data_IF_839752873944
#
_entry.id   IF_839752873944
#
_cell.length_a   1.000
_cell.length_b   1.000
_cell.length_c   1.000
_cell.angle_alpha   90.00
_cell.angle_beta   90.00
_cell.angle_gamma   90.00
#
_symmetry.space_group_name_H-M   'P 1'
#
loop_
_entity.id
_entity.type
_entity.pdbx_description
1 polymer ?
#
# COMPACT_ATOMS: atom_id res chain seq x y z
N UNK A 1 -45.65 -7.00 -55.41
CA UNK A 1 -46.16 -8.71 -55.60
C UNK A 1 -45.45 -9.51 -54.72
N UNK A 2 -47.00 -10.09 -54.12
CA UNK A 2 -46.81 -11.52 -53.23
C UNK A 2 -45.96 -11.57 -51.70
N UNK A 3 -46.10 -10.76 -50.93
CA UNK A 3 -47.20 -11.63 -49.76
C UNK A 3 -47.66 -12.91 -49.84
N UNK A 4 -47.48 -13.51 -48.13
CA UNK A 4 -48.58 -14.29 -47.28
C UNK A 4 -47.99 -15.36 -46.41
N UNK A 5 -48.89 -14.59 -45.02
CA UNK A 5 -48.39 -15.96 -44.14
C UNK A 5 -48.78 -16.65 -43.97
N UNK A 6 -49.06 -17.92 -43.66
CA UNK A 6 -50.04 -19.02 -42.81
C UNK A 6 -49.82 -19.38 -41.66
N UNK A 7 -50.03 -18.90 -40.24
CA UNK A 7 -50.45 -19.26 -39.01
C UNK A 7 -51.14 -20.92 -39.35
N UNK A 8 -51.28 -21.26 -38.72
CA UNK A 8 -52.25 -22.72 -38.09
C UNK A 8 -52.14 -23.41 -36.09
N UNK A 9 -52.79 -22.89 -35.83
CA UNK A 9 -53.28 -23.30 -34.28
C UNK A 9 -53.65 -24.00 -34.04
N UNK A 10 -53.85 -25.31 -33.27
CA UNK A 10 -54.12 -26.39 -32.01
C UNK A 10 -53.51 -27.13 -31.30
N UNK A 11 -53.80 -26.31 -29.76
CA UNK A 11 -54.90 -26.77 -28.97
C UNK A 11 -54.50 -28.45 -28.27
N UNK A 12 -54.50 -28.64 -27.37
CA UNK A 12 -54.69 -29.22 -26.09
C UNK A 12 -54.78 -30.35 -26.18
N UNK A 13 -54.40 -31.30 -25.24
CA UNK A 13 -54.92 -32.06 -24.02
C UNK A 13 -53.84 -32.78 -23.13
N UNK A 14 -54.04 -32.76 -21.80
CA UNK A 14 -53.49 -33.70 -21.04
C UNK A 14 -54.65 -35.18 -20.70
N UNK A 15 -53.74 -35.10 -20.63
CA UNK A 15 -54.34 -36.65 -19.01
C UNK A 15 -53.57 -37.82 -19.06
N UNK A 16 -53.09 -38.43 -17.73
CA UNK A 16 -51.97 -39.32 -16.69
C UNK A 16 -52.17 -40.80 -17.17
N UNK A 17 -51.46 -41.65 -17.18
CA UNK A 17 -51.31 -42.52 -16.04
C UNK A 17 -50.60 -44.15 -15.96
N UNK A 18 -49.58 -44.48 -15.26
CA UNK A 18 -49.61 -45.33 -14.91
C UNK A 18 -49.27 -47.00 -15.57
N UNK A 19 -48.47 -48.55 -15.16
CA UNK A 19 -47.20 -48.54 -14.41
C UNK A 19 -46.63 -49.94 -15.05
N UNK A 20 -45.08 -49.75 -14.32
CA UNK A 20 -45.04 -51.20 -13.75
C UNK A 20 -43.51 -51.28 -13.61
N UNK A 21 -42.82 -51.39 -12.32
CA UNK A 21 -41.78 -51.46 -11.71
C UNK A 21 -41.39 -52.82 -11.50
N UNK A 22 -40.35 -53.99 -11.64
CA UNK A 22 -39.42 -53.50 -10.11
C UNK A 22 -38.05 -53.62 -10.15
N UNK A 23 -36.97 -53.61 -9.10
CA UNK A 23 -37.10 -53.74 -8.04
C UNK A 23 -35.30 -53.10 -7.69
N UNK A 24 -34.38 -52.04 -6.95
CA UNK A 24 -33.95 -52.04 -5.51
C UNK A 24 -32.56 -52.69 -5.63
N UNK A 25 -31.58 -52.24 -4.64
CA UNK A 25 -31.91 -51.73 -3.51
C UNK A 25 -30.45 -50.98 -3.28
N UNK A 26 -30.53 -49.42 -2.43
CA UNK A 26 -30.16 -49.08 -1.19
C UNK A 26 -28.64 -48.94 -0.72
N UNK A 27 -28.58 -48.04 -0.10
CA UNK A 27 -28.46 -46.94 1.12
C UNK A 27 -27.69 -45.81 0.71
N UNK A 28 -28.33 -44.90 0.82
CA UNK A 28 -28.89 -43.48 2.21
C UNK A 28 -27.51 -43.10 3.01
N UNK A 29 -26.98 -41.55 3.02
CA UNK A 29 -27.00 -40.69 4.14
C UNK A 29 -28.01 -40.40 5.53
N UNK A 30 -27.76 -39.85 6.02
CA UNK A 30 -27.87 -38.63 6.16
C UNK A 30 -27.18 -37.46 7.93
N UNK A 31 -27.53 -36.55 7.52
CA UNK A 31 -26.46 -35.14 8.30
C UNK A 31 -27.22 -34.72 9.34
N UNK A 32 -26.34 -34.02 10.29
CA UNK A 32 -26.58 -33.41 12.05
C UNK A 32 -26.59 -32.18 11.88
N UNK A 33 -27.72 -31.38 12.74
CA UNK A 33 -28.00 -29.99 12.90
C UNK A 33 -28.14 -30.05 14.15
N UNK A 34 -27.98 -28.95 14.87
CA UNK A 34 -27.92 -28.51 16.68
C UNK A 34 -28.75 -28.15 17.35
N UNK A 35 -29.13 -28.47 18.49
CA UNK A 35 -29.43 -27.57 19.53
C UNK A 35 -29.32 -28.16 20.77
N UNK A 36 -28.57 -27.14 22.00
CA UNK A 36 -29.41 -26.80 22.81
C UNK A 36 -29.63 -28.27 24.59
N UNK A 37 -28.70 -27.84 25.31
CA UNK A 37 -28.95 -27.02 27.08
C UNK A 37 -29.33 -28.36 27.99
N UNK A 38 -28.13 -28.32 29.10
CA UNK A 38 -28.21 -28.93 30.81
C UNK A 38 -29.68 -29.33 31.50
N UNK A 39 -29.64 -29.88 32.60
CA UNK A 39 -29.00 -29.79 33.85
C UNK A 39 -28.76 -30.78 34.70
N UNK A 40 -27.84 -31.26 35.41
CA UNK A 40 -27.80 -31.44 37.14
C UNK A 40 -26.83 -31.05 37.88
N UNK A 41 -27.48 -30.75 39.26
CA UNK A 41 -26.15 -30.17 40.33
C UNK A 41 -25.77 -31.26 41.40
N UNK A 42 -24.83 -31.79 42.07
CA UNK A 42 -24.77 -31.55 43.45
C UNK A 42 -23.24 -31.42 44.12
N UNK A 43 -22.91 -30.87 45.15
CA UNK A 43 -22.08 -30.80 45.79
C UNK A 43 -22.35 -31.21 47.38
N UNK A 44 -21.61 -31.07 48.51
CA UNK A 44 -20.51 -31.31 48.77
C UNK A 44 -20.39 -32.06 50.01
N UNK A 45 -19.21 -32.53 50.59
CA UNK A 45 -18.70 -33.00 51.58
C UNK A 45 -16.97 -32.80 51.99
N UNK A 46 -16.22 -32.10 52.90
CA UNK A 46 -15.09 -32.22 53.33
C UNK A 46 -14.88 -31.97 55.03
N UNK A 47 -13.58 -32.47 55.45
CA UNK A 47 -12.45 -32.69 55.26
C UNK A 47 -11.64 -34.11 56.33
N UNK A 48 -10.14 -34.20 55.74
CA UNK A 48 -9.42 -34.59 56.86
C UNK A 48 -8.27 -34.02 56.48
N UNK A 49 -7.34 -34.29 57.11
CA UNK A 49 -6.13 -33.19 57.21
C UNK A 49 -4.78 -34.05 56.73
N UNK A 50 -3.91 -33.42 56.14
CA UNK A 50 -2.37 -34.19 56.77
C UNK A 50 -1.26 -33.05 55.79
N UNK A 51 -0.35 -32.88 56.53
CA UNK A 51 0.40 -31.64 56.56
C UNK A 51 1.61 -31.73 55.55
N UNK A 52 1.81 -31.26 54.42
CA UNK A 52 3.23 -31.28 53.72
C UNK A 52 3.58 -29.91 53.67
N UNK A 53 4.91 -29.69 54.60
CA UNK A 53 5.40 -28.42 54.47
C UNK A 53 5.84 -27.51 53.68
N UNK A 54 6.08 -25.94 54.08
CA UNK A 54 5.82 -25.08 53.00
C UNK A 54 7.32 -24.17 53.53
N UNK A 55 8.10 -24.73 52.25
CA UNK A 55 9.23 -24.07 51.94
C UNK A 55 8.59 -22.50 51.29
N UNK A 56 8.93 -21.57 52.23
CA UNK A 56 8.74 -20.48 51.56
C UNK A 56 9.46 -19.80 50.38
N UNK A 57 8.75 -19.38 49.24
CA UNK A 57 9.78 -18.71 48.35
C UNK A 57 9.90 -17.78 48.69
N UNK A 58 11.05 -17.16 48.67
CA UNK A 58 11.97 -15.85 48.79
C UNK A 58 11.76 -15.07 47.34
N UNK A 59 11.31 -14.31 47.29
CA UNK A 59 11.62 -13.72 45.54
C UNK A 59 12.72 -13.51 45.18
N UNK A 60 12.78 -14.24 44.09
CA UNK A 60 14.00 -13.87 43.39
C UNK A 60 14.32 -12.34 42.90
N UNK A 61 15.20 -11.81 43.57
CA UNK A 61 15.41 -10.47 43.18
C UNK A 61 15.61 -10.33 41.79
N UNK A 62 14.69 -9.74 40.81
CA UNK A 62 15.76 -9.87 39.30
C UNK A 62 16.30 -8.83 39.35
N UNK A 63 17.85 -9.25 39.33
CA UNK A 63 18.89 -8.13 38.95
C UNK A 63 18.72 -7.98 37.34
N UNK A 64 18.48 -6.65 37.29
CA UNK A 64 18.21 -6.64 35.72
C UNK A 64 19.70 -5.39 36.06
N UNK A 65 20.40 -5.29 34.92
CA UNK A 65 22.00 -4.97 34.80
C UNK A 65 20.90 -3.50 34.69
N UNK A 66 21.18 -2.30 35.57
CA UNK A 66 20.95 -1.13 35.17
C UNK A 66 22.36 -0.76 34.77
N UNK A 67 22.03 -0.34 33.09
CA UNK A 67 23.30 0.62 32.98
C UNK A 67 23.18 1.69 33.40
N UNK A 68 23.93 2.06 34.49
CA UNK A 68 23.75 3.76 34.60
C UNK A 68 24.67 4.29 33.80
N UNK A 69 24.02 4.67 32.54
CA UNK A 69 24.64 5.61 31.60
C UNK A 69 23.54 6.34 31.45
N UNK A 70 23.60 7.28 32.50
CA UNK A 70 22.84 8.81 32.95
C UNK A 70 22.63 9.52 31.90
N UNK A 71 21.31 10.01 31.05
CA UNK A 71 21.28 10.71 30.20
C UNK A 71 21.80 12.00 29.89
N UNK A 72 21.99 12.49 31.68
CA UNK A 72 22.13 13.73 31.42
C UNK A 72 23.88 14.27 31.40
N UNK A 73 24.60 13.21 29.69
CA UNK A 73 25.80 13.91 29.31
C UNK A 73 25.49 14.13 27.91
N UNK A 74 24.97 14.70 27.14
CA UNK A 74 25.06 15.09 25.74
C UNK A 74 24.79 16.53 26.03
N UNK A 75 25.67 17.58 26.63
CA UNK A 75 25.99 18.55 26.29
C UNK A 75 26.22 19.09 25.02
N UNK A 76 25.97 19.37 24.19
CA UNK A 76 26.50 20.43 22.88
C UNK A 76 26.61 19.62 21.40
N UNK A 77 26.19 18.45 21.32
CA UNK A 77 26.02 18.19 19.71
C UNK A 77 25.15 19.15 19.06
N UNK A 78 25.59 19.31 17.51
CA UNK A 78 25.00 20.38 17.49
C UNK A 78 23.95 19.39 16.35
N UNK A 79 22.68 19.56 16.16
CA UNK A 79 21.71 18.93 15.51
C UNK A 79 21.96 18.57 14.18
N UNK A 80 22.18 17.09 14.03
CA UNK A 80 22.31 16.97 12.46
C UNK A 80 20.93 17.27 11.47
N UNK A 81 21.77 17.88 10.48
CA UNK A 81 20.91 18.33 9.62
C UNK A 81 20.92 18.00 8.12
N UNK A 82 20.21 18.02 7.25
CA UNK A 82 20.71 17.56 5.71
C UNK A 82 21.16 19.06 5.34
N UNK A 83 22.29 18.81 4.57
CA UNK A 83 23.33 20.02 4.69
C UNK A 83 22.88 21.23 3.50
N UNK A 84 23.28 22.18 4.14
CA UNK A 84 22.51 23.66 4.11
C UNK A 84 21.33 23.85 3.67
N UNK A 85 20.40 22.94 5.23
CA UNK A 85 19.30 22.84 5.07
C UNK A 85 18.77 23.30 6.63
N UNK A 86 17.98 23.78 6.51
CA UNK A 86 17.13 23.60 8.18
C UNK A 86 16.21 22.28 8.59
N UNK A 87 16.45 21.29 7.89
CA UNK A 87 15.60 19.79 7.84
C UNK A 87 16.57 19.21 8.70
N UNK A 88 16.16 18.86 10.00
CA UNK A 88 16.57 18.37 11.22
C UNK A 88 16.70 16.35 10.70
N UNK A 89 17.95 16.03 10.58
CA UNK A 89 17.63 14.68 10.68
C UNK A 89 17.73 14.06 12.48
N UNK A 90 16.71 13.57 12.32
CA UNK A 90 16.57 13.02 13.67
C UNK A 90 16.40 11.34 13.91
N UNK A 91 17.46 10.90 14.48
CA UNK A 91 17.93 9.48 14.87
C UNK A 91 17.23 9.22 15.85
N UNK A 92 16.43 9.33 17.07
CA UNK A 92 15.87 8.74 17.77
C UNK A 92 14.19 8.94 17.69
N UNK A 93 13.49 7.98 18.77
CA UNK A 93 12.28 8.33 19.11
C UNK A 93 11.78 9.27 19.89
N UNK A 94 13.08 9.21 20.84
CA UNK A 94 12.93 10.52 21.63
C UNK A 94 13.10 11.81 20.77
N UNK A 95 13.92 11.96 20.09
CA UNK A 95 14.41 13.38 18.60
C UNK A 95 13.27 13.73 18.56
N UNK A 96 12.22 12.51 17.89
CA UNK A 96 10.98 12.87 16.95
C UNK A 96 9.88 13.85 17.41
N UNK A 97 9.73 12.74 19.11
CA UNK A 97 8.90 13.35 19.74
C UNK A 97 9.01 14.55 20.96
N UNK A 98 10.31 15.00 21.05
CA UNK A 98 10.40 16.20 21.06
C UNK A 98 10.21 17.20 19.84
N UNK A 99 10.51 16.87 18.57
CA UNK A 99 10.10 18.16 17.32
C UNK A 99 8.74 17.94 17.50
N UNK A 100 8.44 16.71 17.49
CA UNK A 100 6.80 16.98 17.22
C UNK A 100 5.82 17.81 18.21
N UNK A 101 6.45 17.69 19.56
CA UNK A 101 5.76 18.85 20.79
C UNK A 101 6.16 20.00 20.35
N UNK A 102 7.07 20.59 19.70
CA UNK A 102 7.69 22.10 19.57
C UNK A 102 6.43 22.54 19.20
N UNK A 103 6.13 23.52 19.32
CA UNK A 103 4.79 24.65 18.41
C UNK A 103 4.82 24.69 17.48
N UNK A 104 3.88 25.04 16.74
CA UNK A 104 3.98 25.15 14.79
C UNK A 104 4.06 26.82 14.59
N UNK A 105 4.38 27.22 13.85
CA UNK A 105 4.11 28.67 13.83
C UNK A 105 3.18 29.33 14.00
N UNK A 106 2.20 28.53 13.55
CA UNK A 106 0.44 28.98 13.70
C UNK A 106 0.60 29.60 15.30
N UNK A 107 1.26 29.12 16.09
CA UNK A 107 0.80 28.84 17.74
C UNK A 107 1.44 30.34 17.96
N UNK A 108 1.99 30.97 17.09
CA UNK A 108 2.90 32.12 17.44
C UNK A 108 2.01 33.70 17.13
N UNK A 109 1.42 33.59 16.12
CA UNK A 109 0.77 34.93 15.78
C UNK A 109 -0.77 34.72 16.82
N UNK A 110 -0.87 36.16 17.42
CA UNK A 110 -2.18 36.52 18.51
C UNK A 110 -3.69 36.27 18.33
N UNK A 111 -3.89 35.38 19.64
CA UNK A 111 -5.13 34.95 19.67
C UNK A 111 -6.32 36.12 18.73
N UNK A 112 -6.05 36.88 18.91
CA UNK A 112 -6.80 38.13 18.54
C UNK A 112 -7.07 38.03 16.52
N UNK A 113 -7.00 37.23 16.20
CA UNK A 113 -7.24 36.80 14.52
C UNK A 113 -8.61 36.51 14.45
N UNK A 114 -9.45 37.35 14.22
CA UNK A 114 -10.54 36.66 13.96
C UNK A 114 -10.59 36.01 12.67
N UNK A 115 -9.65 35.90 11.96
CA UNK A 115 -9.79 34.99 10.17
C UNK A 115 -8.95 33.44 10.92
N UNK A 116 -9.21 32.53 11.84
CA UNK A 116 -8.52 31.90 12.84
C UNK A 116 -8.21 30.30 12.04
N UNK A 117 -7.04 30.16 10.72
CA UNK A 117 -7.35 29.06 10.08
C UNK A 117 -6.74 27.98 11.46
N UNK A 118 -7.41 26.81 10.73
CA UNK A 118 -7.21 25.49 11.80
C UNK A 118 -5.63 25.07 11.73
N UNK A 119 -4.87 24.38 12.58
CA UNK A 119 -3.75 24.14 12.52
C UNK A 119 -4.22 22.55 11.67
N UNK A 120 -3.36 22.27 10.59
CA UNK A 120 -3.57 20.89 10.30
C UNK A 120 -3.15 20.08 10.80
N UNK A 121 -1.92 20.08 11.61
CA UNK A 121 -1.13 19.64 12.74
C UNK A 121 -0.09 19.10 11.67
N UNK A 122 0.40 17.30 12.35
CA UNK A 122 1.97 17.05 11.54
C UNK A 122 1.02 15.97 10.03
N UNK A 123 1.56 16.76 9.21
CA UNK A 123 1.68 15.42 8.43
C UNK A 123 2.67 14.44 8.05
N UNK A 124 2.44 13.41 7.97
CA UNK A 124 3.91 12.00 8.03
C UNK A 124 3.77 11.37 6.61
N UNK A 125 5.06 11.33 5.83
CA UNK A 125 5.08 10.79 4.55
C UNK A 125 6.03 9.53 4.92
N UNK A 126 5.77 8.56 5.01
CA UNK A 126 6.51 7.43 5.58
C UNK A 126 7.31 6.59 4.05
N UNK A 127 8.43 6.73 4.50
CA UNK A 127 9.37 5.84 2.65
C UNK A 127 10.15 5.01 3.28
N UNK A 128 11.20 4.49 2.73
CA UNK A 128 12.07 3.81 2.76
C UNK A 128 13.30 4.18 2.29
N UNK A 129 13.27 5.42 1.88
CA UNK A 129 14.51 5.95 1.11
C UNK A 129 14.48 5.71 -0.02
N UNK A 130 15.33 5.99 -1.15
CA UNK A 130 15.33 6.58 -2.91
C UNK A 130 14.43 6.74 -3.41
N UNK A 131 14.11 8.30 -2.75
CA UNK A 131 13.38 8.59 -2.71
C UNK A 131 13.51 9.32 -4.50
N UNK A 132 12.10 10.26 -5.21
CA UNK A 132 12.01 9.79 -6.22
C UNK A 132 10.53 10.73 -6.66
N UNK A 133 10.47 11.13 -7.71
CA UNK A 133 9.11 12.38 -8.19
C UNK A 133 7.69 11.83 -7.36
N UNK A 134 7.70 10.64 -7.66
CA UNK A 134 6.40 10.25 -6.62
C UNK A 134 6.59 10.11 -5.06
N UNK A 135 7.28 10.21 -4.68
CA UNK A 135 7.80 10.71 -2.94
C UNK A 135 7.03 12.00 -3.11
N UNK A 136 8.23 12.85 -3.64
CA UNK A 136 8.33 13.94 -3.28
C UNK A 136 6.38 15.00 -3.44
N UNK A 137 6.06 14.38 -4.56
CA UNK A 137 4.06 14.44 -4.95
C UNK A 137 3.92 14.11 -3.68
N UNK A 138 3.64 13.38 -2.48
CA UNK A 138 3.40 13.14 -1.03
C UNK A 138 3.51 14.65 -0.68
N UNK A 139 5.02 15.01 -0.68
CA UNK A 139 5.37 16.19 0.78
C UNK A 139 4.46 17.75 0.15
N UNK A 140 4.76 17.54 -1.46
CA UNK A 140 3.64 18.71 -2.54
C UNK A 140 2.29 18.27 -1.75
N UNK A 141 1.56 17.42 -1.93
CA UNK A 141 0.14 16.89 -2.07
C UNK A 141 0.07 17.55 0.03
N UNK A 142 1.19 17.11 0.68
CA UNK A 142 0.62 17.48 2.42
C UNK A 142 0.54 19.33 2.47
N UNK A 143 1.73 19.88 2.62
CA UNK A 143 1.91 21.03 1.86
C UNK A 143 1.02 22.05 0.96
N UNK A 144 0.16 21.46 -0.01
CA UNK A 144 -1.44 22.09 -0.79
C UNK A 144 -2.05 21.34 0.39
N UNK A 145 -2.42 20.66 1.17
CA UNK A 145 -3.65 20.74 2.07
C UNK A 145 -3.01 21.78 3.29
N UNK A 146 -2.02 22.25 3.09
CA UNK A 146 -1.93 23.63 4.27
C UNK A 146 -1.18 22.88 5.49
N UNK A 147 -0.72 21.59 5.35
CA UNK A 147 0.22 21.11 6.18
C UNK A 147 1.52 22.14 6.33
N UNK A 148 2.08 22.90 7.15
CA UNK A 148 3.36 23.67 7.62
C UNK A 148 4.27 22.74 8.27
N UNK A 149 3.95 21.86 9.33
CA UNK A 149 4.59 20.56 9.42
C UNK A 149 4.80 19.23 9.21
N UNK A 150 6.16 19.02 8.18
CA UNK A 150 5.97 17.44 7.34
C UNK A 150 7.06 16.87 8.66
N UNK A 151 7.11 15.69 8.34
CA UNK A 151 7.70 14.29 8.88
C UNK A 151 8.12 13.68 7.84
N UNK A 152 9.18 13.36 7.35
CA UNK A 152 9.19 12.24 6.03
C UNK A 152 10.20 11.15 7.16
N UNK A 153 9.84 10.06 6.81
CA UNK A 153 10.75 8.77 7.57
C UNK A 153 11.33 8.10 6.38
N UNK A 154 12.49 7.95 6.39
CA UNK A 154 13.43 7.08 5.82
C UNK A 154 13.75 5.72 6.54
N UNK A 155 12.92 4.51 6.94
CA UNK A 155 13.54 3.45 7.29
C UNK A 155 13.18 2.06 5.78
N UNK A 156 14.55 1.38 5.93
CA UNK A 156 14.32 0.24 5.01
C UNK A 156 13.89 -0.61 6.42
N UNK A 157 12.46 -1.13 6.10
CA UNK A 157 11.93 -1.85 7.64
C UNK A 157 12.35 -3.38 7.33
N UNK A 158 12.83 -4.28 7.62
CA UNK A 158 13.29 -5.44 7.25
C UNK A 158 12.04 -6.12 7.47
N UNK A 159 11.58 -5.95 8.10
CA UNK A 159 9.90 -6.59 8.97
C UNK A 159 9.49 -7.35 7.71
N UNK A 160 9.06 -6.35 6.12
CA UNK A 160 7.90 -6.68 5.67
C UNK A 160 9.13 -6.93 4.21
N UNK A 161 10.19 -7.51 4.53
CA UNK A 161 10.95 -8.21 3.26
C UNK A 161 10.60 -10.06 4.00
N UNK A 162 10.40 -10.49 2.70
CA UNK A 162 10.69 -11.71 2.88
C UNK A 162 12.35 -12.66 3.25
N UNK A 163 11.98 -13.80 3.11
CA UNK A 163 13.65 -14.54 3.44
C UNK A 163 14.30 -14.31 2.24
N UNK A 164 13.53 -14.64 0.89
CA UNK A 164 13.89 -14.75 -0.33
C UNK A 164 14.11 -13.38 -0.73
N UNK A 165 13.64 -12.02 -0.34
CA UNK A 165 13.33 -10.94 -1.08
C UNK A 165 14.39 -9.72 -1.07
N UNK A 166 14.67 -8.69 -1.61
CA UNK A 166 15.49 -8.20 -1.85
C UNK A 166 16.06 -6.81 -0.40
N UNK A 167 16.13 -7.21 0.41
CA UNK A 167 16.63 -6.85 1.37
C UNK A 167 17.84 -6.05 1.24
N UNK A 168 18.89 -6.88 0.75
CA UNK A 168 20.29 -6.87 0.95
C UNK A 168 20.54 -5.92 -0.40
N UNK A 169 20.12 -5.98 -1.65
CA UNK A 169 20.13 -5.17 -2.54
C UNK A 169 19.25 -4.17 -2.75
N UNK A 170 17.96 -3.83 -1.65
CA UNK A 170 17.20 -2.22 -1.78
C UNK A 170 18.43 -1.34 -1.25
N UNK A 171 18.00 -0.64 -2.59
CA UNK A 171 18.72 0.74 -2.79
C UNK A 171 19.01 1.88 -1.44
N UNK A 172 20.24 1.91 -1.16
CA UNK A 172 20.85 2.95 0.38
C UNK A 172 21.48 4.24 -0.24
N UNK A 173 20.23 5.05 -0.57
CA UNK A 173 20.95 6.20 -1.41
C UNK A 173 20.47 7.53 -0.56
N UNK A 174 21.27 7.62 0.76
CA UNK A 174 20.88 8.58 1.49
C UNK A 174 21.65 10.41 1.04
N UNK A 175 22.72 10.26 -0.14
CA UNK A 175 22.94 11.45 -0.40
C UNK A 175 22.09 11.94 -1.40
N UNK A 176 21.60 10.88 -1.98
CA UNK A 176 20.81 11.20 -3.21
C UNK A 176 19.33 11.71 -2.39
N UNK A 177 18.65 11.46 -1.15
CA UNK A 177 17.69 11.53 -0.80
C UNK A 177 18.03 12.71 0.15
N UNK A 178 19.10 12.81 0.62
CA UNK A 178 19.25 14.42 1.15
C UNK A 178 19.54 15.41 0.27
N UNK A 179 19.50 15.52 -1.12
CA UNK A 179 19.79 15.81 -2.53
C UNK A 179 18.52 16.42 -2.93
N UNK A 180 17.42 15.31 -2.96
CA UNK A 180 16.44 15.79 -3.60
C UNK A 180 15.21 16.34 -2.72
N UNK A 181 15.70 16.19 -1.12
CA UNK A 181 14.57 17.02 0.06
C UNK A 181 15.29 18.27 -0.19
N UNK A 182 16.43 18.62 -0.30
CA UNK A 182 16.53 19.62 -0.08
C UNK A 182 16.30 20.90 -1.40
N UNK A 183 16.48 20.41 -2.66
CA UNK A 183 15.75 21.05 -3.85
C UNK A 183 14.51 21.19 -3.78
N UNK A 184 13.74 20.17 -2.66
CA UNK A 184 12.00 20.26 -2.79
C UNK A 184 11.35 21.33 -1.79
N UNK A 185 12.76 21.43 -1.08
CA UNK A 185 12.32 22.20 0.51
C UNK A 185 12.68 23.88 0.10
N UNK A 186 13.65 24.00 -0.90
CA UNK A 186 13.50 25.31 -1.56
C UNK A 186 12.89 25.63 -2.36
N UNK A 187 12.32 25.03 -3.42
CA UNK A 187 11.03 25.29 -4.31
C UNK A 187 9.89 25.36 -3.45
N UNK A 188 9.82 24.49 -2.51
CA UNK A 188 8.06 24.87 -1.57
C UNK A 188 8.69 25.87 -0.63
N UNK A 189 9.73 26.64 -0.15
CA UNK A 189 9.79 27.51 0.51
C UNK A 189 9.97 29.04 0.19
N UNK A 190 10.46 28.73 -1.45
CA UNK A 190 10.76 30.19 -2.10
C UNK A 190 9.37 30.80 -2.76
N UNK A 191 8.41 29.63 -3.52
CA UNK A 191 6.92 29.83 -3.47
C UNK A 191 5.99 30.53 -2.36
N UNK A 192 6.35 30.31 -1.46
CA UNK A 192 6.00 31.31 -0.29
C UNK A 192 6.32 32.86 0.18
N UNK A 193 7.01 33.18 -0.61
CA UNK A 193 7.79 34.82 -0.93
C UNK A 193 7.71 35.48 -1.56
N UNK A 194 6.26 34.98 -2.93
CA UNK A 194 6.57 36.18 -4.31
C UNK A 194 4.36 35.81 -4.43
N UNK A 195 4.05 36.10 -3.57
CA UNK A 195 2.33 36.02 -3.56
C UNK A 195 2.36 37.32 -4.16
N UNK A 196 2.30 37.98 -4.80
CA UNK A 196 1.48 39.19 -5.23
C UNK A 196 1.69 39.51 -6.43
N UNK A 197 1.01 38.20 -6.84
CA UNK A 197 0.29 38.37 -8.17
C UNK A 197 -0.27 37.04 -9.01
N UNK A 198 -1.61 36.52 -9.05
CA UNK A 198 -1.83 35.51 -10.17
C UNK A 198 -2.28 34.11 -9.41
N UNK A 199 -3.25 33.89 -8.68
CA UNK A 199 -3.82 32.36 -8.88
C UNK A 199 -3.10 30.92 -9.41
N UNK A 200 -2.10 30.68 -8.49
CA UNK A 200 -1.97 29.33 -8.58
C UNK A 200 -1.40 29.08 -7.26
N UNK A 201 -2.17 28.48 -6.39
CA UNK A 201 -2.23 27.81 -4.77
C UNK A 201 -0.43 27.06 -4.67
N UNK A 202 0.12 28.30 -3.52
CA UNK A 202 0.87 27.76 -2.26
C UNK A 202 0.62 28.27 -1.35
N UNK A 203 -0.20 27.47 -0.89
CA UNK A 203 -1.22 27.53 0.50
C UNK A 203 -0.50 28.03 1.87
N UNK A 204 1.26 28.34 1.95
CA UNK A 204 1.74 28.34 3.05
C UNK A 204 1.47 29.72 3.86
N UNK A 205 0.80 30.62 3.18
CA UNK A 205 0.02 31.89 3.61
C UNK A 205 1.07 32.49 4.94
N UNK A 206 2.52 32.52 4.31
CA UNK A 206 3.51 33.39 5.00
C UNK A 206 4.29 32.40 6.54
N UNK A 207 3.61 31.51 6.77
CA UNK A 207 3.94 30.12 7.59
C UNK A 207 5.27 29.68 6.69
N UNK A 208 6.39 29.53 7.85
CA UNK A 208 7.91 28.67 7.24
C UNK A 208 7.13 27.12 7.14
N UNK A 209 7.66 26.17 6.41
CA UNK A 209 7.22 25.28 5.99
C UNK A 209 8.66 24.40 7.18
N UNK A 210 8.07 23.60 8.32
CA UNK A 210 9.14 22.84 9.43
C UNK A 210 9.00 21.54 8.70
N UNK A 211 10.08 20.81 8.09
CA UNK A 211 10.74 19.89 7.38
C UNK A 211 11.40 18.95 8.73
N UNK A 212 11.05 17.86 8.49
CA UNK A 212 12.20 17.29 9.66
C UNK A 212 12.32 15.69 8.90
N UNK A 213 13.19 15.13 9.02
CA UNK A 213 13.48 13.42 8.41
C UNK A 213 13.67 13.13 9.72
N UNK A 214 13.01 11.45 9.75
CA UNK A 214 13.56 10.95 10.32
C UNK A 214 13.98 9.26 10.25
N UNK A 215 14.87 9.30 9.97
CA UNK A 215 16.11 8.24 9.47
C UNK A 215 16.84 7.12 10.61
N UNK A 216 16.09 6.22 11.50
CA UNK A 216 16.88 5.70 12.92
C UNK A 216 17.44 4.41 12.29
N UNK A 217 18.04 4.06 13.53
CA UNK A 217 18.64 2.61 13.10
C UNK A 217 17.46 1.37 13.44
N UNK A 218 17.88 -0.07 12.62
CA UNK A 218 16.88 -1.07 12.97
C UNK A 218 16.76 -0.69 14.46
N UNK A 219 17.83 -1.00 15.47
CA UNK A 219 17.85 -1.25 17.32
C UNK A 219 16.82 0.06 17.86
N UNK A 220 16.54 1.34 17.35
CA UNK A 220 16.00 2.62 17.85
C UNK A 220 14.10 1.87 17.36
N UNK A 221 14.14 1.58 16.05
CA UNK A 221 12.82 0.81 16.14
C UNK A 221 12.52 -0.50 16.86
N UNK A 222 13.30 -1.34 16.53
CA UNK A 222 13.07 -2.71 17.21
C UNK A 222 13.74 -2.81 18.64
N UNK A 223 13.54 -2.16 19.34
CA UNK A 223 14.62 -2.65 20.62
C UNK A 223 14.78 -3.82 21.74
N UNK A 224 13.69 -4.55 21.62
CA UNK A 224 13.40 -6.16 21.79
C UNK A 224 13.87 -6.60 20.64
N UNK A 225 15.16 -6.30 19.81
CA UNK A 225 15.45 -7.11 18.69
C UNK A 225 14.49 -7.47 17.59
N UNK A 226 14.80 -7.53 16.10
CA UNK A 226 14.42 -7.76 15.20
C UNK A 226 13.73 -8.80 14.84
N UNK A 227 12.44 -8.85 14.94
CA UNK A 227 11.57 -10.26 14.77
C UNK A 227 12.05 -11.56 13.78
N UNK A 228 12.55 -11.03 12.53
CA UNK A 228 13.04 -11.72 11.86
C UNK A 228 12.21 -11.42 10.50
N UNK A 229 12.32 -12.92 9.61
CA UNK A 229 11.14 -12.48 8.09
C UNK A 229 10.90 -13.41 8.01
N UNK A 230 10.72 -14.68 8.76
CA UNK A 230 9.60 -16.02 8.90
C UNK A 230 8.31 -15.43 9.00
N UNK A 231 7.38 -16.49 8.55
CA UNK A 231 5.58 -16.05 8.90
C UNK A 231 5.91 -16.83 10.41
N UNK A 232 6.67 -17.86 10.69
CA UNK A 232 6.56 -18.07 12.24
C UNK A 232 7.50 -17.37 13.22
N UNK A 233 8.04 -16.05 12.93
CA UNK A 233 8.89 -15.11 13.54
C UNK A 233 7.77 -14.81 15.04
N UNK A 234 8.60 -14.89 16.02
CA UNK A 234 8.03 -14.45 17.31
C UNK A 234 8.61 -12.74 17.48
N UNK A 235 7.39 -11.84 17.71
CA UNK A 235 7.56 -10.64 17.56
C UNK A 235 6.40 -9.52 18.27
N UNK A 236 6.33 -8.64 18.75
CA UNK A 236 5.27 -7.93 18.48
C UNK A 236 4.92 -6.90 16.76
N UNK A 237 3.68 -7.79 16.48
CA UNK A 237 3.06 -7.42 15.04
C UNK A 237 1.71 -6.86 14.75
N UNK A 238 1.12 -6.14 14.08
CA UNK A 238 0.31 -5.90 13.31
C UNK A 238 -0.50 -6.67 12.46
N UNK A 239 -1.61 -7.20 12.29
CA UNK A 239 -1.70 -8.14 11.53
C UNK A 239 -3.34 -7.42 11.11
N UNK A 240 -3.60 -7.29 9.46
CA UNK A 240 -5.10 -6.40 9.52
C UNK A 240 -5.52 -7.74 8.36
N UNK A 241 -6.28 -9.07 8.91
CA UNK A 241 -6.95 -9.52 7.87
C UNK A 241 -8.65 -9.36 7.89
N UNK A 242 -9.17 -9.83 6.64
CA UNK A 242 -8.33 -10.50 5.96
C UNK A 242 -7.69 -9.98 4.95
N UNK A 243 -7.82 -8.61 4.48
CA UNK A 243 -7.29 -7.73 3.82
C UNK A 243 -5.77 -7.95 3.00
N UNK A 244 -5.22 -8.22 4.11
CA UNK A 244 -3.50 -8.35 4.14
C UNK A 244 -3.59 -9.69 3.61
N UNK A 245 -3.93 -10.59 3.57
CA UNK A 245 -3.78 -11.86 3.13
C UNK A 245 -4.09 -12.54 1.74
N UNK A 246 -4.91 -11.56 0.77
CA UNK A 246 -5.45 -11.36 -0.44
C UNK A 246 -4.12 -10.88 -1.69
N UNK A 247 -4.04 -11.15 -2.56
CA UNK A 247 -3.53 -10.71 -3.74
C UNK A 247 -2.25 -10.73 -3.96
N UNK A 248 -1.26 -8.88 -3.18
CA UNK A 248 -0.14 -9.47 -3.11
C UNK A 248 0.26 -9.81 -1.55
N UNK A 249 -0.85 -10.21 -0.59
CA UNK A 249 -0.32 -10.46 0.74
C UNK A 249 0.00 -11.98 0.30
N UNK A 250 -0.73 -12.87 -0.77
CA UNK A 250 -1.03 -14.15 -0.81
C UNK A 250 0.53 -14.23 -1.80
N UNK A 251 0.54 -13.46 -2.72
CA UNK A 251 2.34 -13.76 -2.69
C UNK A 251 3.17 -13.30 -1.95
N UNK A 252 3.44 -12.65 -0.82
CA UNK A 252 3.84 -12.59 -0.34
C UNK A 252 3.34 -12.27 1.39
N UNK A 253 3.78 -13.68 2.19
CA UNK A 253 3.15 -13.63 3.34
C UNK A 253 2.94 -12.98 4.53
N UNK A 254 4.40 -12.08 4.28
CA UNK A 254 4.75 -11.19 5.52
C UNK A 254 5.08 -9.92 5.27
N UNK A 255 4.31 -10.01 3.95
CA UNK A 255 5.18 -7.92 3.58
C UNK A 255 3.64 -7.14 4.59
N UNK A 256 2.47 -7.48 4.02
CA UNK A 256 1.60 -6.58 4.99
C UNK A 256 1.33 -6.36 6.81
N UNK A 257 2.09 -7.75 7.06
CA UNK A 257 2.01 -7.84 8.79
C UNK A 257 3.55 -6.95 8.96
N UNK A 258 4.48 -6.76 8.35
CA UNK A 258 6.10 -5.96 8.20
C UNK A 258 5.03 -4.71 8.00
N UNK A 259 4.23 -3.86 7.30
CA UNK A 259 4.05 -3.00 6.76
C UNK A 259 3.13 -2.12 7.90
N UNK A 260 2.25 -2.68 7.94
CA UNK A 260 0.57 -2.33 9.34
C UNK A 260 2.07 -2.27 10.43
N UNK A 261 2.90 -3.29 10.72
CA UNK A 261 3.88 -3.04 12.28
C UNK A 261 4.22 -1.70 12.45
N UNK A 262 5.24 -1.38 11.07
CA UNK A 262 5.93 -0.12 10.83
C UNK A 262 5.13 1.00 10.86
N UNK A 263 4.11 1.27 9.98
CA UNK A 263 3.47 2.20 9.83
C UNK A 263 2.59 2.84 11.69
N UNK A 264 2.29 1.10 12.27
CA UNK A 264 1.56 1.88 13.77
C UNK A 264 2.40 2.33 14.66
N UNK A 265 4.10 1.42 14.70
CA UNK A 265 5.06 2.25 15.40
C UNK A 265 5.52 3.87 14.51
N UNK A 266 5.17 4.26 13.09
CA UNK A 266 5.35 5.53 13.24
C UNK A 266 4.27 6.23 13.55
N UNK A 267 2.90 5.86 13.39
CA UNK A 267 1.98 6.99 13.59
C UNK A 267 1.87 7.33 15.10
N UNK A 268 2.64 5.92 16.17
CA UNK A 268 2.47 6.30 17.74
C UNK A 268 3.72 6.93 17.75
N UNK A 269 4.92 7.28 17.19
CA UNK A 269 6.17 7.83 17.33
C UNK A 269 5.66 9.37 16.28
N UNK A 270 5.34 9.63 15.76
CA UNK A 270 4.93 11.40 15.04
C UNK A 270 3.78 12.08 15.08
N UNK A 271 2.59 10.87 15.77
CA UNK A 271 1.59 11.56 16.26
C UNK A 271 1.05 12.45 15.23
N UNK A 272 0.69 12.12 13.62
CA UNK A 272 0.39 12.84 12.88
C UNK A 272 -0.96 12.85 12.83
N UNK A 273 -1.94 13.84 12.34
CA UNK A 273 -2.77 14.11 11.63
C UNK A 273 -3.56 13.50 10.46
N UNK A 274 -2.55 13.69 9.39
CA UNK A 274 -2.58 12.76 8.21
C UNK A 274 -1.20 12.44 7.90
N UNK A 275 -1.42 10.96 7.30
CA UNK A 275 -0.08 10.39 6.73
C UNK A 275 -0.80 9.89 4.90
N UNK A 276 0.10 10.08 3.97
CA UNK A 276 0.50 10.35 2.65
C UNK A 276 0.89 8.97 2.08
N UNK A 277 0.24 8.45 1.10
CA UNK A 277 0.59 6.98 0.89
C UNK A 277 0.96 7.27 -0.65
N UNK A 278 1.41 6.91 -1.55
CA UNK A 278 1.24 6.80 -3.06
C UNK A 278 0.23 5.39 -3.54
N UNK A 279 -0.61 5.74 -4.23
CA UNK A 279 -1.65 4.91 -4.73
C UNK A 279 -1.24 3.77 -5.53
N UNK A 280 -0.01 4.21 -6.47
CA UNK A 280 0.98 2.48 -6.75
C UNK A 280 0.46 1.50 -5.91
N UNK A 281 0.70 1.52 -4.84
CA UNK A 281 0.63 0.15 -3.69
C UNK A 281 -0.51 0.16 -3.51
N UNK A 282 -1.56 0.40 -3.78
CA UNK A 282 -3.06 0.50 -3.88
C UNK A 282 -4.02 -0.55 -2.29
N UNK A 283 -3.69 -1.89 -2.65
CA UNK A 283 -3.52 -2.98 -1.43
C UNK A 283 -2.96 -2.53 0.01
N UNK A 284 -2.17 -1.78 -0.21
CA UNK A 284 -1.28 -1.29 1.31
C UNK A 284 -1.91 0.42 1.35
N UNK A 285 -2.11 0.66 0.71
CA UNK A 285 -3.21 1.77 1.33
C UNK A 285 -4.70 1.28 1.97
N UNK A 286 -5.26 0.66 1.59
CA UNK A 286 -6.26 -0.60 1.79
C UNK A 286 -6.53 -1.01 3.29
N UNK A 287 -5.42 -1.56 3.06
CA UNK A 287 -4.54 -2.41 4.78
C UNK A 287 -4.65 -0.88 5.74
N UNK A 288 -3.71 -0.32 5.16
CA UNK A 288 -3.37 1.16 6.00
C UNK A 288 -4.91 1.76 6.64
N UNK A 289 -5.77 1.62 5.61
CA UNK A 289 -7.29 2.59 5.86
C UNK A 289 -8.05 1.81 7.15
N UNK A 290 -8.12 0.53 6.80
CA UNK A 290 -8.42 -0.63 7.26
C UNK A 290 -8.06 -0.85 8.99
N UNK A 291 -6.54 -0.50 9.17
CA UNK A 291 -5.98 -0.39 10.82
C UNK A 291 -6.29 0.94 11.08
N UNK A 292 -6.10 2.19 10.62
CA UNK A 292 -6.32 3.27 10.96
C UNK A 292 -7.98 3.58 11.43
N UNK A 293 -8.81 3.19 10.65
CA UNK A 293 -10.20 2.65 11.16
C UNK A 293 -10.65 1.71 12.41
N UNK A 294 -9.90 0.01 11.83
CA UNK A 294 -10.09 -0.68 13.13
C UNK A 294 -9.58 -0.44 14.52
N UNK A 295 -8.34 0.64 14.59
CA UNK A 295 -7.43 0.73 15.56
C UNK A 295 -8.16 1.99 16.43
N UNK A 296 -9.37 2.89 15.63
CA UNK A 296 -9.35 4.28 15.84
C UNK A 296 -8.58 5.35 15.94
N UNK A 297 -7.59 4.99 15.61
CA UNK A 297 -6.51 6.07 14.94
C UNK A 297 -7.09 7.17 15.00
N UNK A 298 -6.40 8.31 15.47
CA UNK A 298 -7.37 9.69 15.54
C UNK A 298 -6.30 10.55 14.06
N UNK A 299 -6.32 9.78 13.06
CA UNK A 299 -5.52 10.45 11.94
C UNK A 299 -6.63 9.97 10.25
N UNK A 300 -6.29 10.89 9.54
CA UNK A 300 -6.33 10.27 8.14
C UNK A 300 -5.46 10.03 7.31
N UNK A 301 -5.71 8.75 6.22
CA UNK A 301 -4.76 8.34 5.37
C UNK A 301 -5.68 8.71 4.47
N UNK A 302 -4.31 10.19 3.35
CA UNK A 302 -4.26 10.25 2.02
C UNK A 302 -3.42 9.60 1.46
N UNK A 303 -4.55 9.43 0.29
CA UNK A 303 -4.02 8.58 -0.80
C UNK A 303 -3.65 9.57 -2.47
N UNK A 304 -2.30 9.54 -2.62
CA UNK A 304 -1.90 10.64 -3.47
C UNK A 304 -1.94 9.96 -5.05
N UNK A 305 -2.17 10.38 -5.79
CA UNK A 305 -2.05 9.23 -7.27
C UNK A 305 -1.32 8.91 -7.87
N UNK A 306 -1.08 8.01 -8.29
CA UNK A 306 0.07 6.93 -8.85
C UNK A 306 0.72 8.02 -10.02
N UNK A 307 2.16 8.84 -9.34
CA UNK A 307 2.91 9.25 -10.91
C UNK A 307 3.17 8.16 -11.84
N UNK A 308 3.12 8.70 -13.21
CA UNK A 308 3.78 8.40 -13.97
C UNK A 308 4.98 9.03 -14.81
N UNK A 309 5.02 7.80 -15.30
CA UNK A 309 6.56 8.45 -16.55
C UNK A 309 5.85 9.40 -17.37
N UNK A 310 6.15 10.53 -18.44
CA UNK A 310 5.78 11.23 -18.96
C UNK A 310 4.72 12.38 -18.15
N UNK A 311 4.43 12.99 -16.78
CA UNK A 311 3.70 13.24 -16.19
C UNK A 311 3.47 14.84 -16.92
N UNK A 312 2.21 14.64 -17.27
CA UNK A 312 1.42 16.54 -17.88
C UNK A 312 2.04 16.88 -19.25
N UNK A 313 3.16 16.09 -19.95
CA UNK A 313 3.90 16.52 -20.98
C UNK A 313 4.30 15.14 -21.67
N UNK A 314 3.68 14.69 -22.82
CA UNK A 314 4.31 13.88 -23.49
C UNK A 314 5.46 14.25 -24.25
N UNK A 315 6.06 12.43 -24.40
CA UNK A 315 7.53 12.75 -25.46
C UNK A 315 7.71 13.30 -26.86
N UNK A 316 8.06 13.16 -27.40
CA UNK A 316 8.43 13.55 -28.71
C UNK A 316 7.07 13.35 -29.79
N UNK A 317 6.17 12.19 -29.54
CA UNK A 317 5.06 12.23 -30.09
C UNK A 317 3.75 12.37 -29.38
N UNK A 318 3.86 13.41 -28.61
CA UNK A 318 2.33 13.18 -27.63
C UNK A 318 1.72 12.11 -26.92
N UNK A 319 2.00 11.24 -27.32
CA UNK A 319 1.32 10.04 -26.24
C UNK A 319 1.94 10.00 -24.71
N UNK A 320 1.43 9.98 -24.19
CA UNK A 320 1.74 10.01 -22.56
C UNK A 320 1.55 8.27 -22.46
N UNK A 321 2.46 7.34 -22.27
CA UNK A 321 2.42 6.13 -22.36
C UNK A 321 2.16 5.57 -20.56
N UNK A 322 1.97 6.31 -19.97
CA UNK A 322 1.23 5.69 -18.69
C UNK A 322 2.06 5.04 -17.90
N UNK A 323 3.58 4.42 -17.60
CA UNK A 323 4.09 3.38 -17.37
C UNK A 323 3.96 4.44 -15.54
N UNK A 324 3.47 3.44 -14.59
CA UNK A 324 3.68 3.72 -13.15
C UNK A 324 5.04 4.01 -12.76
N UNK A 325 5.50 5.11 -12.35
CA UNK A 325 6.89 5.52 -11.99
C UNK A 325 7.45 4.33 -10.51
N UNK A 326 8.55 3.33 -11.18
CA UNK A 326 9.05 2.50 -9.76
C UNK A 326 10.57 2.26 -9.79
N UNK A 327 11.57 2.49 -8.84
CA UNK A 327 12.63 2.12 -8.49
C UNK A 327 13.13 1.04 -9.55
N UNK A 328 12.32 0.03 -10.15
CA UNK A 328 12.42 -1.17 -10.60
C UNK A 328 12.30 -1.09 -12.41
N UNK A 329 11.92 0.13 -12.53
CA UNK A 329 12.07 0.51 -14.25
C UNK A 329 13.44 0.32 -14.71
N UNK A 330 14.60 0.54 -13.98
CA UNK A 330 15.81 0.98 -14.26
C UNK A 330 16.19 -0.70 -14.69
N UNK A 331 15.29 -1.55 -14.13
CA UNK A 331 15.67 -2.79 -14.64
C UNK A 331 15.62 -3.29 -16.11
N UNK A 332 14.62 -2.31 -16.85
CA UNK A 332 14.00 -2.85 -18.13
C UNK A 332 14.40 -2.95 -19.37
N UNK A 333 15.46 -2.20 -19.15
CA UNK A 333 16.21 -1.92 -20.66
C UNK A 333 15.11 -1.62 -21.90
N UNK A 334 15.78 -1.04 -22.27
CA UNK A 334 14.95 -0.54 -23.97
C UNK A 334 13.95 -1.59 -24.55
N UNK A 335 13.87 -2.57 -24.88
CA UNK A 335 12.94 -3.35 -25.30
C UNK A 335 11.76 -3.40 -24.31
N UNK A 336 11.94 -3.83 -23.36
CA UNK A 336 10.85 -4.26 -22.09
C UNK A 336 10.75 -3.36 -21.89
N UNK A 337 11.32 -1.97 -21.70
CA UNK A 337 10.58 -0.37 -21.29
C UNK A 337 9.70 -0.01 -22.22
N UNK A 338 9.75 -0.28 -23.86
CA UNK A 338 8.77 -0.05 -24.80
C UNK A 338 7.52 -0.74 -24.38
N UNK A 339 7.38 -2.30 -23.76
CA UNK A 339 6.22 -3.08 -23.79
C UNK A 339 5.78 -2.70 -22.34
N UNK A 340 6.28 -1.92 -21.41
CA UNK A 340 6.03 -2.17 -19.84
C UNK A 340 4.40 -1.59 -19.84
N UNK A 341 4.12 -0.94 -20.70
CA UNK A 341 3.08 0.26 -20.52
C UNK A 341 1.62 -0.69 -20.91
N UNK A 342 1.81 -2.15 -21.62
CA UNK A 342 0.78 -3.21 -21.45
C UNK A 342 -0.08 -3.63 -20.47
N UNK A 343 0.41 -3.00 -18.89
CA UNK A 343 -0.34 -3.17 -18.01
C UNK A 343 -1.52 -2.39 -17.72
N UNK A 344 -0.81 -1.04 -17.46
CA UNK A 344 -1.93 -0.08 -17.64
C UNK A 344 -2.84 0.39 -18.70
N UNK A 345 -2.52 0.30 -20.13
CA UNK A 345 -3.18 0.02 -21.63
C UNK A 345 -3.94 -1.13 -21.08
N UNK A 346 -4.02 -2.09 -20.26
CA UNK A 346 -5.02 -3.36 -19.90
C UNK A 346 -6.00 -2.59 -19.19
N UNK A 347 -5.32 -2.26 -17.79
CA UNK A 347 -6.82 -1.39 -16.63
C UNK A 347 -7.07 -0.18 -17.81
N UNK A 348 -6.82 0.39 -17.97
CA UNK A 348 -7.54 1.54 -18.99
C UNK A 348 -8.60 0.96 -19.76
N UNK A 349 -8.35 -0.40 -20.48
CA UNK A 349 -9.34 -0.99 -21.21
C UNK A 349 -10.57 -1.76 -20.45
N UNK A 350 -10.31 -2.02 -18.97
CA UNK A 350 -11.20 -2.19 -18.14
C UNK A 350 -12.14 -1.01 -17.75
N UNK A 351 -10.85 -0.12 -17.29
CA UNK A 351 -11.65 0.94 -16.86
C UNK A 351 -13.09 2.10 -17.87
N UNK A 352 -12.18 1.66 -19.51
CA UNK A 352 -13.39 1.77 -20.23
C UNK A 352 -14.53 1.43 -20.30
N UNK A 353 -14.63 -0.17 -20.20
CA UNK A 353 -15.52 -0.90 -20.25
C UNK A 353 -16.56 -0.25 -19.10
N UNK A 354 -16.00 0.18 -17.49
CA UNK A 354 -16.44 0.62 -16.78
C UNK A 354 -17.51 1.90 -16.64
N UNK A 355 -16.83 2.37 -17.77
CA UNK A 355 -17.39 4.27 -17.99
C UNK A 355 -18.25 4.44 -18.52
N UNK A 356 -18.57 3.08 -19.61
CA UNK A 356 -19.46 2.82 -20.69
C UNK A 356 -20.68 2.40 -20.35
N UNK A 357 -20.72 2.32 -18.77
CA UNK A 357 -21.76 1.58 -18.00
C UNK A 357 -21.97 0.40 -17.33
N UNK A 358 -21.12 -0.72 -18.09
CA UNK A 358 -20.75 -2.00 -17.23
C UNK A 358 -20.35 -2.25 -15.80
N UNK A 359 -20.90 -2.72 -14.97
CA UNK A 359 -20.62 -3.06 -13.59
C UNK A 359 -20.19 -4.96 -13.43
N UNK A 360 -20.47 -5.41 -14.66
CA UNK A 360 -19.94 -6.94 -14.28
C UNK A 360 -18.50 -7.46 -15.25
N UNK A 361 -18.05 -7.89 -13.59
CA UNK A 361 -16.69 -8.25 -13.96
C UNK A 361 -16.64 -9.11 -15.26
N UNK A 362 -17.57 -10.02 -15.56
CA UNK A 362 -17.63 -10.32 -16.54
C UNK A 362 -17.35 -10.08 -18.41
N UNK A 363 -17.77 -8.39 -18.31
CA UNK A 363 -17.69 -7.71 -19.05
C UNK A 363 -16.49 -6.93 -18.85
N UNK A 364 -15.83 -6.37 -17.85
CA UNK A 364 -14.76 -5.44 -17.63
C UNK A 364 -13.39 -6.41 -17.96
N UNK A 365 -13.10 -7.25 -16.94
CA UNK A 365 -12.02 -8.11 -16.83
C UNK A 365 -11.47 -8.45 -18.26
N UNK A 366 -12.61 -9.26 -19.23
CA UNK A 366 -12.38 -9.36 -20.74
C UNK A 366 -11.86 -7.88 -21.59
N UNK A 367 -11.78 -6.71 -21.12
CA UNK A 367 -11.49 -5.66 -21.73
C UNK A 367 -10.27 -5.58 -21.93
N UNK A 368 -9.88 -6.10 -20.44
CA UNK A 368 -8.42 -6.08 -20.04
C UNK A 368 -7.16 -7.00 -20.65
N UNK A 369 -7.98 -8.40 -20.54
CA UNK A 369 -7.26 -9.70 -20.94
C UNK A 369 -7.48 -9.73 -22.71
N UNK A 370 -8.05 -9.02 -22.86
CA UNK A 370 -7.96 -8.48 -24.53
C UNK A 370 -6.98 -8.09 -24.65
N UNK A 371 -6.25 -6.89 -24.39
CA UNK A 371 -5.25 -6.17 -24.48
C UNK A 371 -4.20 -6.93 -24.18
N UNK A 372 -3.74 -7.39 -23.34
CA UNK A 372 -2.58 -8.45 -22.39
C UNK A 372 -2.46 -9.40 -23.83
N UNK A 373 -3.78 -9.97 -24.03
CA UNK A 373 -3.33 -11.73 -25.18
C UNK A 373 -2.76 -10.72 -26.59
N UNK A 374 -3.49 -9.91 -26.71
CA UNK A 374 -3.35 -9.17 -28.10
C UNK A 374 -1.90 -8.88 -28.38
N UNK A 375 -0.72 -8.27 -27.09
CA UNK A 375 0.15 -7.71 -26.64
C UNK A 375 0.91 -8.89 -26.65
N UNK A 376 0.86 -9.61 -26.36
CA UNK A 376 1.68 -11.08 -26.37
C UNK A 376 1.96 -11.80 -27.63
N UNK A 377 0.90 -11.88 -28.05
CA UNK A 377 0.50 -12.32 -30.15
C UNK A 377 1.31 -11.43 -30.80
N UNK A 378 1.21 -9.76 -30.95
CA UNK A 378 2.47 -9.08 -31.61
C UNK A 378 4.02 -9.61 -30.74
N UNK A 379 4.18 -9.24 -29.90
CA UNK A 379 5.37 -10.15 -29.45
C UNK A 379 6.17 -11.22 -29.29
N UNK A 380 4.96 -12.23 -29.66
CA UNK A 380 5.89 -13.41 -30.27
C UNK A 380 6.26 -13.60 -32.07
N UNK A 381 4.88 -12.58 -32.41
CA UNK A 381 4.97 -12.69 -33.89
C UNK A 381 6.63 -11.52 -34.44
N UNK A 382 6.46 -11.02 -33.42
CA UNK A 382 8.13 -10.30 -34.15
C UNK A 382 9.52 -11.03 -34.10
N UNK A 383 10.67 -10.92 -34.72
CA UNK A 383 11.69 -11.33 -35.12
C UNK A 383 12.38 -11.45 -33.50
N UNK A 384 12.92 -12.52 -33.16
CA UNK A 384 13.52 -12.84 -31.46
C UNK A 384 14.41 -11.54 -30.76
N UNK A 385 15.09 -10.65 -32.05
CA UNK A 385 15.78 -10.13 -31.34
C UNK A 385 15.51 -8.51 -31.16
N UNK A 386 13.53 -8.96 -31.74
CA UNK A 386 12.81 -7.63 -31.13
C UNK A 386 11.66 -7.92 -30.46
N UNK A 387 11.60 -8.65 -30.19
CA UNK A 387 10.10 -9.36 -29.35
C UNK A 387 11.22 -9.04 -27.91
N UNK A 388 9.43 -9.32 -26.59
CA UNK A 388 10.15 -9.31 -25.36
C UNK A 388 8.80 -10.48 -24.81
N UNK A 389 9.76 -11.12 -23.65
CA UNK A 389 8.41 -12.19 -23.25
C UNK A 389 7.85 -11.59 -21.56
N UNK A 390 6.55 -11.27 -21.49
CA UNK A 390 5.96 -11.36 -20.56
C UNK A 390 4.99 -11.97 -20.01
N UNK A 391 4.65 -12.41 -18.28
CA UNK A 391 3.52 -13.31 -17.90
C UNK A 391 2.38 -12.36 -17.12
N UNK A 392 1.45 -12.43 -17.75
CA UNK A 392 0.40 -11.80 -16.87
C UNK A 392 0.26 -12.67 -15.40
N UNK A 393 0.81 -12.42 -14.35
CA UNK A 393 0.43 -13.11 -13.05
C UNK A 393 -1.59 -12.92 -12.29
N UNK A 394 -1.34 -11.49 -12.30
CA UNK A 394 -2.95 -11.69 -12.08
C UNK A 394 -3.38 -10.15 -12.80
N UNK A 395 -4.87 -9.99 -12.95
CA UNK A 395 -5.79 -9.00 -13.37
C UNK A 395 -7.09 -9.30 -12.20
N UNK A 396 -7.35 -8.17 -11.46
CA UNK A 396 -8.39 -8.22 -10.80
C UNK A 396 -9.45 -7.17 -10.86
N UNK A 397 -10.61 -7.27 -10.33
CA UNK A 397 -11.15 -6.22 -9.82
C UNK A 397 -11.77 -6.63 -8.46
N UNK A 398 -11.72 -5.56 -7.49
CA UNK A 398 -11.99 -5.81 -5.98
C UNK A 398 -12.77 -4.65 -5.45
N UNK A 399 -13.57 -5.30 -4.61
CA UNK A 399 -14.12 -3.86 -3.46
C UNK A 399 -12.97 -3.18 -2.90
N UNK A 400 -13.33 -2.26 -2.62
CA UNK A 400 -12.48 -0.75 -2.35
C UNK A 400 -12.03 -0.88 -0.86
N UNK A 401 -13.07 -1.74 0.37
CA UNK A 401 -12.78 -1.89 0.73
C UNK A 401 -11.93 -2.79 1.85
N UNK A 402 -12.57 -4.16 1.25
CA UNK A 402 -12.21 -5.73 1.14
C UNK A 402 -10.60 -5.81 0.69
N UNK A 403 -10.55 -5.62 -0.51
CA UNK A 403 -9.72 -6.53 -1.53
C UNK A 403 -10.70 -7.91 -2.20
N UNK A 404 -11.47 -7.91 -2.10
CA UNK A 404 -12.16 -9.21 -2.00
C UNK A 404 -12.38 -8.99 -3.75
N UNK A 405 -12.37 -10.20 -4.43
CA UNK A 405 -12.87 -10.14 -5.53
C UNK A 405 -14.16 -10.16 -6.18
N UNK A 406 -14.76 -9.57 -6.82
CA UNK A 406 -16.15 -8.89 -6.94
C UNK A 406 -16.70 -9.29 -8.61
N UNK A 407 -18.16 -10.18 -8.14
CA UNK A 407 -18.22 -10.53 -9.96
C UNK A 407 -18.99 -9.13 -10.16
N UNK A 408 -19.34 -7.96 -9.45
CA UNK A 408 -20.36 -6.91 -9.93
C UNK A 408 -20.17 -5.69 -9.10
N UNK A 409 -19.83 -4.55 -9.61
CA UNK A 409 -19.18 -3.37 -9.17
C UNK A 409 -20.48 -3.26 -8.80
N UNK A 410 -20.26 -2.34 -7.03
CA UNK A 410 -21.18 -1.55 -6.14
C UNK A 410 -21.32 0.10 -6.57
N UNK A 411 -22.30 0.32 -7.47
CA UNK A 411 -22.17 2.01 -8.20
C UNK A 411 -21.66 3.19 -7.19
N UNK A 412 -22.60 3.11 -5.64
CA UNK A 412 -21.82 4.11 -4.83
C UNK A 412 -20.42 3.36 -3.95
N UNK A 413 -19.94 2.74 -4.69
CA UNK A 413 -18.56 2.74 -3.64
C UNK A 413 -17.73 2.51 -4.92
N UNK A 414 -17.73 2.13 -6.26
CA UNK A 414 -16.67 1.85 -7.30
C UNK A 414 -16.39 0.61 -6.78
N UNK A 415 -14.78 0.40 -7.49
CA UNK A 415 -14.14 -0.89 -7.69
C UNK A 415 -12.46 -0.02 -7.24
N UNK A 416 -11.98 -1.25 -7.42
CA UNK A 416 -10.36 -1.33 -7.53
C UNK A 416 -10.21 -2.30 -8.80
N UNK A 417 -8.89 -2.11 -9.54
CA UNK A 417 -8.84 -2.68 -10.83
C UNK A 417 -7.32 -2.83 -10.54
N UNK A 418 -7.03 -3.98 -10.54
CA UNK A 418 -5.06 -4.12 -10.00
C UNK A 418 -4.69 -5.13 -10.83
N UNK A 419 -3.46 -5.40 -11.24
CA UNK A 419 -2.99 -6.37 -12.02
C UNK A 419 -1.35 -6.31 -11.36
N UNK A 420 -0.88 -7.32 -11.85
CA UNK A 420 0.97 -7.56 -12.01
C UNK A 420 1.32 -8.33 -12.96
N UNK A 421 1.95 -8.15 -13.80
CA UNK A 421 3.02 -8.44 -14.79
C UNK A 421 4.33 -8.72 -14.85
N UNK A 422 5.07 -9.73 -14.65
CA UNK A 422 6.86 -10.17 -15.11
C UNK A 422 7.26 -9.96 -16.25
N UNK A 423 7.44 -9.18 -16.62
CA UNK A 423 8.47 -8.89 -17.80
C UNK A 423 10.02 -9.79 -17.54
N UNK A 424 10.16 -10.76 -18.50
CA UNK A 424 10.94 -12.08 -18.44
C UNK A 424 12.14 -11.01 -18.83
N UNK A 425 13.58 -11.87 -18.99
CA UNK A 425 14.58 -11.04 -19.26
C UNK A 425 14.52 -11.51 -20.97
N UNK A 426 15.45 -10.07 -21.61
CA UNK A 426 15.20 -10.17 -23.14
C UNK A 426 15.98 -10.68 -23.66
N UNK A 427 15.26 -12.14 -24.52
CA UNK A 427 16.04 -13.21 -24.96
C UNK A 427 16.19 -13.03 -26.65
N UNK A 428 17.83 -13.34 -27.05
CA UNK A 428 18.04 -13.19 -27.99
C UNK A 428 19.01 -11.65 -28.38
N UNK A 429 19.89 -11.02 -26.96
CA UNK A 429 20.07 -9.81 -26.88
C UNK A 429 21.30 -9.42 -27.60
N UNK A 430 21.36 -8.30 -28.46
CA UNK A 430 21.88 -7.79 -29.52
C UNK A 430 23.27 -7.22 -28.99
N UNK A 431 24.50 -7.11 -29.43
CA UNK A 431 25.68 -6.48 -28.99
C UNK A 431 25.39 -5.37 -28.91
N UNK A 432 25.83 -4.88 -27.54
CA UNK A 432 25.11 -3.16 -27.33
C UNK A 432 23.92 -3.03 -26.82
N UNK A 433 23.49 -4.08 -27.04
CA UNK A 433 21.66 -3.61 -26.54
C UNK A 433 21.58 -3.33 -24.75
N UNK A 434 20.59 -2.64 -24.51
CA UNK A 434 20.72 -1.92 -23.10
C UNK A 434 19.73 -2.79 -22.41
N UNK A 435 19.88 -3.67 -21.68
CA UNK A 435 19.47 -4.59 -21.26
C UNK A 435 19.03 -4.16 -19.61
N UNK A 436 19.14 -3.18 -19.12
CA UNK A 436 19.10 -2.14 -17.80
C UNK A 436 19.71 -2.63 -16.73
N UNK A 437 19.82 -2.15 -16.11
CA UNK A 437 20.48 -2.71 -14.96
C UNK A 437 20.66 -4.15 -14.24
N UNK A 438 21.79 -4.77 -14.17
CA UNK A 438 22.30 -6.11 -13.56
C UNK A 438 21.67 -7.15 -15.08
N UNK A 439 22.40 -6.74 -15.83
CA UNK A 439 21.80 -7.69 -16.90
C UNK A 439 20.28 -7.85 -17.50
N UNK A 440 19.40 -7.12 -16.94
CA UNK A 440 17.68 -6.98 -17.26
C UNK A 440 17.22 -8.28 -16.23
N UNK A 441 17.16 -8.55 -15.06
CA UNK A 441 17.05 -9.59 -14.13
C UNK A 441 15.24 -9.78 -14.57
N UNK A 442 14.61 -10.17 -14.01
CA UNK A 442 13.16 -10.40 -14.43
C UNK A 442 12.54 -9.26 -13.32
N UNK A 443 11.52 -8.78 -14.04
CA UNK A 443 11.37 -7.37 -13.07
C UNK A 443 9.34 -7.60 -13.33
N UNK A 444 9.08 -7.85 -11.81
CA UNK A 444 7.76 -7.54 -11.60
C UNK A 444 6.81 -6.09 -11.63
N UNK A 445 6.34 -5.85 -12.30
CA UNK A 445 5.72 -4.36 -12.57
C UNK A 445 3.96 -4.92 -11.59
N UNK A 446 3.56 -4.02 -11.04
CA UNK A 446 2.40 -3.63 -10.10
C UNK A 446 1.65 -2.71 -10.63
N UNK A 447 0.37 -2.38 -11.09
CA UNK A 447 -0.10 -0.95 -11.26
C UNK A 447 -1.51 -1.53 -10.84
N UNK A 448 -2.65 -0.22 -11.10
CA UNK A 448 -4.11 -0.55 -10.57
C UNK A 448 -5.05 1.23 -10.46
N UNK A 449 -5.98 1.14 -10.88
CA UNK A 449 -7.03 2.22 -11.15
C UNK A 449 -7.76 1.99 -10.08
N UNK A 450 -8.67 3.40 -9.61
CA UNK A 450 -9.31 3.13 -8.74
C UNK A 450 -10.55 3.88 -9.23
N UNK A 451 -11.43 3.08 -9.43
CA UNK A 451 -12.94 3.49 -10.59
C UNK A 451 -13.86 4.00 -8.96
N UNK A 452 -14.24 5.09 -9.71
CA UNK A 452 -14.73 6.03 -8.80
C UNK A 452 -16.21 5.61 -8.69
N UNK A 453 -16.80 5.86 -7.54
CA UNK A 453 -18.77 5.55 -7.61
C UNK A 453 -18.78 6.49 -9.19
N UNK A 454 -19.88 5.85 -9.06
CA UNK A 454 -21.36 6.33 -9.97
C UNK A 454 -22.94 7.21 -9.86
N UNK A 455 -22.33 7.01 -8.40
CA UNK A 455 -23.75 7.71 -7.52
C UNK A 455 -23.42 8.55 -6.68
#
# INVERSE_FOLDING_TARGET
MFARAIRQHTSCSRVASRACQPRIASTTTPALRSFTTSPNRSRPAAPSQTQTTSHGLLPRKLLIPHNDSDPAQHAGAAVETIPDTPIPVLRTVAAVRQWTSEKSFADNKDKDSQHGQEDQGIALVPTMGALHEGHLRLIREAVRLGHDKVAVSIYVNPAQFGVAEDLESYPKTWAGDCAVLKSLYEELSSSSSSSSSSSSSSHLNGRGLQMAVFAPPTAEMYPSGFPGQEVSSKGSFVTITPVGELLEGAARPTFFRGVATVCMKLFNIVQPTRAFFGQKDVQQTVVIRKMVRDFHLPMEVVVVPTVREDGERGGEDGAVDGLALSSRNVYLGTRRRKVAPVLYRALKAAEGAYLDGSLDAGEILPAALKVVLDTMGEQKDLPAQDGVLFQLEYISLADPDTMEEIDEVDPSKGAILSGAVKMLPVYNPQEGEDLGAHDGPPVRLIDNIILAPKA
#
